data_IF_500353517133
#
_entry.id   IF_500353517133
#
_cell.length_a   1.000
_cell.length_b   1.000
_cell.length_c   1.000
_cell.angle_alpha   90.00
_cell.angle_beta   90.00
_cell.angle_gamma   90.00
#
_symmetry.space_group_name_H-M   'P 1'
#
loop_
_entity.id
_entity.type
_entity.pdbx_description
1 polymer ?
#
# COMPACT_ATOMS: atom_id res chain seq x y z
N UNK A 1 13.03 3.43 14.11
CA UNK A 1 13.83 4.38 12.94
C UNK A 1 15.05 4.40 13.49
N UNK A 2 14.93 5.38 14.64
CA UNK A 2 16.71 5.53 15.25
C UNK A 2 17.41 4.64 15.41
N UNK A 3 16.94 3.29 15.78
CA UNK A 3 17.77 2.14 16.59
C UNK A 3 18.29 1.62 15.57
N UNK A 4 17.96 2.02 14.01
CA UNK A 4 18.63 1.45 12.82
C UNK A 4 19.10 2.05 11.88
N UNK A 5 19.61 3.23 12.43
CA UNK A 5 20.69 4.43 12.18
C UNK A 5 20.13 4.50 10.23
N UNK A 6 19.06 4.57 9.65
CA UNK A 6 18.23 4.75 8.55
C UNK A 6 18.35 6.09 8.28
N UNK A 7 18.88 6.81 7.80
CA UNK A 7 18.65 8.63 7.80
C UNK A 7 17.63 8.42 6.44
N UNK A 8 16.92 7.61 5.84
CA UNK A 8 16.54 7.68 4.12
C UNK A 8 15.01 7.26 4.70
N UNK A 9 14.81 7.44 5.99
CA UNK A 9 13.22 7.18 6.06
C UNK A 9 12.45 8.40 7.09
N UNK A 10 11.05 8.63 6.22
CA UNK A 10 10.23 9.89 6.58
C UNK A 10 9.28 9.22 7.09
N UNK A 11 8.39 9.71 8.31
CA UNK A 11 7.51 9.35 8.65
C UNK A 11 6.55 10.27 8.51
N UNK A 12 4.97 10.23 7.69
CA UNK A 12 3.93 11.22 7.69
C UNK A 12 2.87 10.28 7.96
N UNK A 13 2.00 10.76 8.54
CA UNK A 13 0.92 10.51 9.07
C UNK A 13 -0.66 11.41 7.66
N UNK A 14 -1.03 10.17 6.98
CA UNK A 14 -2.23 10.87 5.97
C UNK A 14 -3.01 9.89 5.55
N UNK A 15 -4.04 10.10 5.54
CA UNK A 15 -5.16 9.14 4.87
C UNK A 15 -4.81 8.70 3.64
N UNK A 16 -5.02 7.53 2.85
CA UNK A 16 -5.07 7.38 1.74
C UNK A 16 -5.79 8.05 0.37
N UNK A 17 -6.83 9.17 0.70
CA UNK A 17 -7.09 10.08 0.19
C UNK A 17 -6.61 11.39 0.30
N UNK A 18 -6.13 11.76 1.47
CA UNK A 18 -4.79 12.83 1.59
C UNK A 18 -3.55 12.52 1.05
N UNK A 19 -3.28 11.26 0.93
CA UNK A 19 -2.01 11.13 0.06
C UNK A 19 -2.48 11.47 -1.60
N UNK A 20 -3.53 11.02 -1.93
CA UNK A 20 -3.88 10.83 -3.31
C UNK A 20 -3.82 12.28 -3.64
N UNK A 21 -4.72 13.21 -2.94
CA UNK A 21 -4.73 14.38 -2.96
C UNK A 21 -3.46 15.22 -3.25
N UNK A 22 -2.38 15.11 -2.33
CA UNK A 22 -0.80 15.34 -2.13
C UNK A 22 -0.27 14.77 -3.37
N UNK A 23 -0.62 13.77 -3.74
CA UNK A 23 0.53 13.19 -5.32
C UNK A 23 -0.12 13.76 -6.53
N UNK A 24 -1.24 14.49 -6.30
CA UNK A 24 -1.66 15.06 -7.64
C UNK A 24 -1.28 16.79 -7.44
N UNK A 25 -1.17 16.94 -6.32
CA UNK A 25 -0.44 18.31 -5.98
C UNK A 25 -1.86 18.99 -6.28
N UNK A 26 -2.77 18.26 -5.52
CA UNK A 26 -4.09 19.59 -5.54
C UNK A 26 -4.26 20.09 -4.29
N UNK A 27 -3.78 19.71 -3.35
CA UNK A 27 -3.81 20.86 -2.08
C UNK A 27 -2.39 20.48 -1.45
N UNK A 28 -1.76 22.02 -0.46
CA UNK A 28 -0.54 21.67 0.20
C UNK A 28 -1.27 21.15 1.57
N UNK A 29 -0.65 20.12 2.38
CA UNK A 29 -0.98 19.81 3.76
C UNK A 29 0.47 20.37 4.60
N UNK A 30 -0.53 20.48 5.48
CA UNK A 30 0.53 21.28 6.66
C UNK A 30 1.02 20.79 7.40
N UNK A 31 0.34 19.21 7.72
CA UNK A 31 1.85 17.99 8.18
C UNK A 31 3.05 17.75 7.45
N UNK A 32 2.66 17.51 6.19
CA UNK A 32 3.70 17.73 5.14
C UNK A 32 4.58 18.99 5.47
N UNK A 33 4.60 19.82 5.27
CA UNK A 33 5.33 21.13 5.20
C UNK A 33 5.90 21.16 6.70
N UNK A 34 5.52 20.86 7.81
CA UNK A 34 5.44 20.72 9.45
C UNK A 34 7.39 20.03 9.34
N UNK A 35 7.13 19.16 8.79
CA UNK A 35 7.89 17.58 8.38
C UNK A 35 8.72 18.23 7.42
N UNK A 36 8.94 19.10 6.74
CA UNK A 36 9.70 19.32 5.55
C UNK A 36 9.75 18.34 4.61
N UNK A 37 8.70 17.65 4.38
CA UNK A 37 7.97 16.71 3.22
C UNK A 37 7.82 16.67 1.91
N UNK A 38 8.13 16.73 0.71
CA UNK A 38 8.11 17.33 -0.81
C UNK A 38 7.61 15.88 -1.18
N UNK A 39 6.59 15.91 -1.43
CA UNK A 39 6.41 14.12 -2.18
C UNK A 39 7.10 14.00 -3.69
N UNK A 40 7.05 15.37 -4.19
CA UNK A 40 7.51 15.43 -5.39
C UNK A 40 9.10 14.68 -5.54
N UNK A 41 9.73 14.91 -4.60
CA UNK A 41 11.29 14.88 -4.08
C UNK A 41 11.24 13.61 -4.61
N UNK A 42 10.13 12.89 -4.02
CA UNK A 42 9.95 11.24 -4.12
C UNK A 42 9.38 10.53 -5.56
N UNK A 43 10.93 9.63 -6.10
CA UNK A 43 9.51 8.21 -7.06
C UNK A 43 9.39 7.53 -6.71
N UNK A 44 8.06 7.03 -5.75
CA UNK A 44 7.22 5.96 -5.38
C UNK A 44 7.00 5.18 -6.70
N UNK A 45 7.89 3.99 -6.23
CA UNK A 45 7.70 2.82 -7.56
C UNK A 45 7.06 1.37 -6.71
N UNK A 46 6.83 1.59 -5.34
CA UNK A 46 6.64 0.75 -4.86
C UNK A 46 5.86 0.74 -3.26
N UNK A 47 4.65 0.59 -3.36
CA UNK A 47 3.44 0.72 -2.24
C UNK A 47 3.36 -0.60 -1.56
N UNK A 48 3.26 -0.45 -0.03
CA UNK A 48 2.75 -1.63 0.52
C UNK A 48 1.41 -1.39 1.33
N UNK A 49 0.51 -2.15 0.97
CA UNK A 49 -0.58 -1.93 2.01
C UNK A 49 -1.13 -3.25 2.75
N UNK A 50 -1.72 -2.59 4.13
CA UNK A 50 -2.19 -3.38 5.24
C UNK A 50 -3.37 -3.46 5.41
N UNK A 51 -4.73 -3.24 4.65
CA UNK A 51 -6.20 -3.28 5.53
C UNK A 51 -6.72 -3.67 6.17
N UNK A 52 -7.39 -3.20 6.86
CA UNK A 52 -8.76 -3.69 7.72
C UNK A 52 -9.31 -4.99 7.06
N UNK A 53 -10.15 -5.95 7.50
CA UNK A 53 -10.54 -7.48 6.93
C UNK A 53 -11.64 -6.68 5.68
N UNK A 54 -12.27 -5.51 5.56
CA UNK A 54 -12.99 -5.34 4.44
C UNK A 54 -12.29 -5.20 3.34
N UNK A 55 -11.12 -4.95 3.28
CA UNK A 55 -9.75 -5.17 1.94
C UNK A 55 -9.87 -2.97 2.07
N UNK A 56 -9.53 -2.65 0.52
CA UNK A 56 -9.43 -1.41 0.61
C UNK A 56 -10.54 -0.94 -0.43
N UNK A 57 -10.98 0.05 -0.77
CA UNK A 57 -11.98 0.76 -1.78
C UNK A 57 -11.75 1.14 -2.75
N UNK A 58 -12.86 1.35 -3.59
CA UNK A 58 -12.04 1.57 -5.28
C UNK A 58 -11.67 2.68 -5.81
N UNK A 59 -11.41 3.68 -4.56
CA UNK A 59 -10.34 4.72 -4.84
C UNK A 59 -8.86 4.57 -4.54
N UNK A 60 -8.88 4.02 -3.44
CA UNK A 60 -7.60 3.33 -2.97
C UNK A 60 -7.01 2.06 -4.34
N UNK A 61 -7.93 1.44 -4.57
CA UNK A 61 -7.72 0.23 -5.66
C UNK A 61 -7.38 1.21 -7.09
N UNK A 62 -7.72 2.21 -7.47
CA UNK A 62 -7.45 3.53 -8.23
C UNK A 62 -6.21 3.72 -8.03
N UNK A 63 -5.60 4.20 -6.72
CA UNK A 63 -4.39 4.63 -5.91
C UNK A 63 -3.59 3.62 -6.42
N UNK A 64 -3.63 2.59 -5.66
CA UNK A 64 -2.86 1.88 -6.01
C UNK A 64 -1.90 0.79 -6.99
N UNK A 65 -2.97 1.04 -8.91
CA UNK A 65 -2.38 1.15 -9.77
C UNK A 65 -1.64 1.56 -10.03
N UNK A 66 -1.23 2.57 -9.92
CA UNK A 66 -0.16 3.78 -10.32
C UNK A 66 1.06 3.32 -9.59
N UNK A 67 1.24 2.67 -9.00
CA UNK A 67 2.59 2.26 -8.45
C UNK A 67 3.04 1.02 -9.50
N UNK A 68 4.61 1.34 -9.48
CA UNK A 68 5.22 -0.38 -10.02
C UNK A 68 5.09 -1.79 -9.57
N UNK A 69 4.98 -1.55 -7.88
CA UNK A 69 5.04 -2.69 -7.06
C UNK A 69 3.90 -2.41 -5.92
N UNK A 70 2.87 -3.63 -5.88
CA UNK A 70 2.11 -3.54 -4.73
C UNK A 70 2.22 -4.80 -3.69
N UNK A 71 3.02 -4.51 -2.96
CA UNK A 71 2.95 -5.44 -1.81
C UNK A 71 1.62 -5.54 -0.99
N UNK A 72 1.06 -6.42 -1.07
CA UNK A 72 -0.99 -6.27 -0.05
C UNK A 72 -0.56 -7.50 0.62
N UNK A 73 -0.51 -7.01 1.73
CA UNK A 73 -1.20 -8.01 3.11
C UNK A 73 -2.67 -7.86 3.11
N UNK A 74 -2.94 -9.31 3.85
CA UNK A 74 -3.98 -9.17 3.86
C UNK A 74 -4.93 -10.32 5.21
N UNK A 75 -5.65 -10.34 5.76
CA UNK A 75 -6.14 -11.06 7.00
C UNK A 75 -7.28 -11.60 6.40
N UNK A 76 -7.99 -11.35 5.40
CA UNK A 76 -9.13 -11.76 4.88
C UNK A 76 -8.92 -12.65 3.34
N UNK A 77 -8.82 -13.57 2.85
CA UNK A 77 -8.80 -14.07 1.57
C UNK A 77 -10.03 -13.67 0.77
N UNK A 78 -11.11 -13.69 1.12
CA UNK A 78 -11.81 -12.92 0.42
C UNK A 78 -11.78 -11.99 -0.26
N UNK A 79 -11.94 -10.55 0.57
CA UNK A 79 -11.83 -9.20 -0.12
C UNK A 79 -10.26 -9.48 -0.56
N UNK A 80 -9.18 -10.38 -0.30
CA UNK A 80 -8.18 -9.93 -1.08
C UNK A 80 -8.27 -10.58 -2.55
N UNK A 81 -9.04 -11.48 -2.40
CA UNK A 81 -8.96 -11.95 -3.92
C UNK A 81 -10.12 -11.20 -4.97
N UNK A 82 -11.21 -10.47 -4.29
CA UNK A 82 -11.82 -9.45 -5.20
C UNK A 82 -11.23 -8.10 -5.37
N UNK A 83 -10.19 -7.61 -4.33
CA UNK A 83 -9.04 -6.70 -4.67
C UNK A 83 -8.40 -7.27 -5.71
N UNK A 84 -8.26 -8.34 -6.02
CA UNK A 84 -6.96 -9.19 -6.89
C UNK A 84 -7.76 -9.36 -8.59
N UNK A 85 -9.18 -9.54 -8.30
CA UNK A 85 -9.80 -8.99 -9.46
C UNK A 85 -9.40 -8.03 -10.52
N UNK A 86 -9.47 -6.70 -9.40
CA UNK A 86 -9.04 -5.21 -10.51
C UNK A 86 -7.74 -5.34 -10.21
N UNK A 87 -6.83 -5.54 -9.68
CA UNK A 87 -5.39 -5.34 -9.29
C UNK A 87 -4.61 -6.28 -10.48
N UNK A 88 -5.26 -7.77 -10.64
CA UNK A 88 -4.48 -8.31 -11.73
C UNK A 88 -4.80 -7.68 -13.48
N UNK A 89 -5.81 -6.52 -13.12
CA UNK A 89 -6.39 -5.63 -14.77
C UNK A 89 -4.45 -5.22 -15.53
N UNK A 90 -3.96 -4.44 -14.11
CA UNK A 90 -2.93 -3.78 -14.79
C UNK A 90 -1.75 -4.81 -14.04
N UNK A 91 -1.69 -5.16 -13.03
CA UNK A 91 -0.61 -6.25 -12.25
C UNK A 91 -0.81 -7.51 -12.86
N UNK A 92 0.71 -7.95 -12.40
CA UNK A 92 0.38 -9.85 -12.37
C UNK A 92 0.94 -9.71 -11.39
N UNK A 93 0.87 -11.23 -10.63
CA UNK A 93 1.46 -11.61 -9.27
C UNK A 93 2.23 -12.21 -9.58
N UNK A 94 3.67 -11.92 -8.78
CA UNK A 94 5.16 -12.38 -8.90
C UNK A 94 5.21 -13.37 -7.81
N UNK A 95 4.82 -12.87 -6.61
CA UNK A 95 5.00 -13.53 -5.05
C UNK A 95 3.77 -14.11 -4.61
N UNK A 96 3.73 -15.08 -3.38
CA UNK A 96 2.36 -15.14 -2.48
C UNK A 96 3.21 -15.99 -1.52
N UNK A 97 2.42 -15.46 -0.41
CA UNK A 97 2.95 -16.51 0.52
C UNK A 97 1.58 -16.10 1.87
N UNK A 98 1.76 -17.27 2.71
CA UNK A 98 0.82 -16.90 3.90
C UNK A 98 1.58 -17.71 5.05
N UNK A 99 0.87 -17.01 6.06
CA UNK A 99 1.41 -16.62 7.22
C UNK A 99 0.53 -17.23 8.01
N UNK A 100 0.66 -18.21 9.14
CA UNK A 100 0.01 -19.04 10.26
C UNK A 100 0.56 -17.89 11.56
N UNK A 101 0.05 -16.82 11.51
CA UNK A 101 -0.11 -15.64 12.58
C UNK A 101 -0.68 -16.01 14.18
N UNK A 102 -2.21 -16.96 13.38
CA UNK A 102 -2.67 -16.87 14.87
C UNK A 102 -3.12 -18.59 14.73
N UNK A 103 -2.41 -19.13 15.34
CA UNK A 103 -2.33 -20.48 14.99
C UNK A 103 -3.47 -21.04 15.86
N UNK A 104 -4.40 -22.13 15.74
CA UNK A 104 -5.24 -22.83 16.15
C UNK A 104 -6.50 -22.45 15.62
N UNK A 105 -6.72 -21.00 15.24
CA UNK A 105 -7.83 -19.90 14.57
C UNK A 105 -8.18 -20.49 13.27
N UNK A 106 -9.55 -19.94 12.53
CA UNK A 106 -9.73 -20.24 11.28
C UNK A 106 -8.79 -18.33 10.24
N UNK A 107 -8.29 -17.81 11.11
CA UNK A 107 -7.44 -16.59 10.62
C UNK A 107 -6.05 -17.15 9.72
N UNK A 108 -6.19 -16.49 8.69
CA UNK A 108 -5.57 -16.60 7.48
C UNK A 108 -4.57 -15.18 6.84
N UNK A 109 -3.29 -14.98 7.50
CA UNK A 109 -2.74 -13.74 6.67
C UNK A 109 -2.00 -14.61 5.88
N UNK A 110 -2.02 -13.37 4.65
CA UNK A 110 -1.82 -13.83 3.06
C UNK A 110 -0.86 -12.10 2.94
N UNK A 111 -0.34 -12.81 1.75
CA UNK A 111 0.47 -11.86 1.05
C UNK A 111 0.82 -12.06 0.05
N UNK A 112 1.06 -11.17 -1.37
CA UNK A 112 1.05 -11.12 -2.64
C UNK A 112 1.68 -9.75 -3.13
N UNK A 113 3.10 -9.96 -3.61
CA UNK A 113 3.55 -9.19 -4.27
C UNK A 113 2.90 -9.43 -5.87
N UNK A 114 2.72 -7.88 -6.69
CA UNK A 114 2.11 -7.72 -7.61
C UNK A 114 3.38 -6.54 -8.33
N UNK A 115 3.21 -7.24 -9.60
CA UNK A 115 4.39 -5.99 -10.54
C UNK A 115 3.45 -5.76 -11.72
N UNK A 116 3.56 -4.44 -11.96
CA UNK A 116 2.88 -3.20 -12.99
C UNK A 116 2.94 -4.56 -14.37
N UNK A 117 1.98 -4.55 -15.83
CA UNK A 117 2.40 -4.93 -16.46
C UNK A 117 3.10 -4.61 -17.39
N UNK A 118 4.06 -4.84 -18.65
CA UNK A 118 4.73 -3.72 -19.72
C UNK A 118 3.79 -3.92 -20.52
#
# INVERSE_FOLDING_TARGET
IAANHCPNVRIARLSAEEFTEAMQGTRSFRRLREQEISLTDYRFSTVLVDPPRAGVDDATLALLQRFDRILYISCNPHTLRANLETLCRTHRIVRRALFDQFPFTPHIESSVLLVRRN
#
